data_IF_029059640598
#
_entry.id   IF_029059640598
#
_cell.length_a   1.000
_cell.length_b   1.000
_cell.length_c   1.000
_cell.angle_alpha   90.00
_cell.angle_beta   90.00
_cell.angle_gamma   90.00
#
_symmetry.space_group_name_H-M   'P 1'
#
loop_
_entity.id
_entity.type
_entity.pdbx_description
1 polymer ?
#
# COMPACT_ATOMS: atom_id res chain seq x y z
N UNK A 1 5.03 -10.96 0.39
CA UNK A 1 3.98 -9.80 0.46
C UNK A 1 4.87 -8.73 0.05
N UNK A 2 4.40 -7.67 -0.95
CA UNK A 2 4.89 -6.57 -1.30
C UNK A 2 3.97 -5.16 -0.74
N UNK A 3 4.86 -4.24 -0.90
CA UNK A 3 3.98 -2.97 -0.39
C UNK A 3 4.94 -2.12 -1.27
N UNK A 4 4.37 -1.16 -2.05
CA UNK A 4 4.88 0.19 -2.76
C UNK A 4 4.12 0.93 -2.36
N UNK A 5 4.93 1.87 -1.30
CA UNK A 5 4.49 2.98 -0.55
C UNK A 5 4.74 3.89 -1.58
N UNK A 6 4.28 5.00 -1.18
CA UNK A 6 4.36 6.29 -2.01
C UNK A 6 4.16 7.77 -0.85
N UNK A 7 4.71 8.31 -0.94
CA UNK A 7 4.37 9.66 0.14
C UNK A 7 3.93 10.84 -0.55
N UNK A 8 2.30 11.09 -0.25
CA UNK A 8 1.87 11.80 -0.63
C UNK A 8 1.22 13.11 0.06
N UNK A 9 1.19 14.29 -0.98
CA UNK A 9 0.09 15.12 -0.54
C UNK A 9 -1.51 15.37 -0.42
N UNK A 10 -1.80 14.40 -1.46
CA UNK A 10 -3.04 13.85 -1.29
C UNK A 10 -3.08 12.63 -2.66
N UNK A 11 -4.22 11.62 -2.28
CA UNK A 11 -4.41 10.87 -3.10
C UNK A 11 -5.91 10.41 -3.38
N UNK A 12 -5.94 10.36 -4.39
CA UNK A 12 -7.72 9.84 -4.50
C UNK A 12 -7.81 8.30 -5.21
N UNK A 13 -8.59 7.71 -5.11
CA UNK A 13 -9.54 6.17 -6.42
C UNK A 13 -10.73 6.39 -6.24
N UNK A 14 -10.71 6.18 -7.74
CA UNK A 14 -12.24 6.62 -8.48
C UNK A 14 -12.69 5.09 -9.01
N UNK A 15 -13.81 4.12 -9.41
CA UNK A 15 -14.20 3.67 -9.61
C UNK A 15 -15.46 3.74 -10.70
N UNK A 16 -15.58 3.34 -11.93
CA UNK A 16 -16.81 4.22 -13.02
C UNK A 16 -17.03 5.77 -12.34
N UNK A 17 -15.73 6.85 -12.43
CA UNK A 17 -16.02 7.81 -12.34
C UNK A 17 -16.19 8.28 -10.79
N UNK A 18 -16.92 7.59 -9.79
CA UNK A 18 -17.31 8.24 -8.62
C UNK A 18 -15.56 7.29 -7.63
N UNK A 19 -15.24 8.96 -6.56
CA UNK A 19 -14.47 8.43 -5.86
C UNK A 19 -15.10 7.87 -4.90
N UNK A 20 -14.45 6.74 -4.68
CA UNK A 20 -14.69 6.02 -3.11
C UNK A 20 -13.42 5.87 -2.34
N UNK A 21 -12.56 6.69 -2.12
CA UNK A 21 -11.14 6.92 -1.55
C UNK A 21 -10.37 7.72 -1.79
N UNK A 22 -10.16 8.22 -0.53
CA UNK A 22 -9.57 10.41 -0.57
C UNK A 22 -8.74 10.30 0.52
N UNK A 23 -7.54 10.83 0.18
CA UNK A 23 -6.74 11.14 1.32
C UNK A 23 -6.08 12.28 1.29
N UNK A 24 -5.46 12.60 2.32
CA UNK A 24 -4.50 14.26 2.01
C UNK A 24 -3.17 13.54 2.12
N UNK A 25 -2.23 14.49 3.40
CA UNK A 25 -1.38 14.02 3.25
C UNK A 25 -0.98 12.37 4.23
N UNK A 26 -0.05 11.58 3.86
CA UNK A 26 -0.30 10.30 4.18
C UNK A 26 0.56 9.32 3.08
N UNK A 27 0.23 8.43 3.52
CA UNK A 27 0.62 7.11 2.13
C UNK A 27 -0.38 6.48 1.40
N UNK A 28 -0.48 6.47 0.03
CA UNK A 28 -0.71 5.35 -0.86
C UNK A 28 -0.13 4.49 -1.24
N UNK A 29 -0.48 3.31 -1.28
CA UNK A 29 0.46 2.04 -0.78
C UNK A 29 -0.51 1.05 -1.96
N UNK A 30 0.45 0.09 -2.77
CA UNK A 30 -0.15 -0.86 -3.56
C UNK A 30 0.79 -2.05 -3.16
N UNK A 31 -0.53 -3.00 -2.32
CA UNK A 31 -0.15 -4.40 -1.76
C UNK A 31 -0.50 -5.17 -2.87
N UNK A 32 0.77 -6.11 -2.64
CA UNK A 32 0.58 -7.36 -3.46
C UNK A 32 1.06 -8.54 -2.72
N UNK A 33 0.18 -9.22 -3.04
CA UNK A 33 -0.12 -10.74 -1.77
C UNK A 33 0.32 -11.74 -2.86
N UNK A 34 1.27 -13.05 -2.43
CA UNK A 34 1.68 -13.95 -2.98
C UNK A 34 0.90 -15.42 -2.35
N UNK A 35 0.71 -16.30 -2.91
CA UNK A 35 0.60 -17.28 -2.06
C UNK A 35 0.62 -17.63 -0.81
N UNK A 36 2.52 -17.47 -0.24
CA UNK A 36 2.73 -17.99 0.74
C UNK A 36 2.84 -17.11 2.00
N UNK A 37 2.16 -16.26 1.63
CA UNK A 37 1.22 -14.74 2.34
C UNK A 37 0.79 -15.41 4.06
N UNK A 38 1.06 -15.41 4.59
CA UNK A 38 0.38 -15.34 6.00
C UNK A 38 -0.27 -13.95 6.75
N UNK A 39 -1.41 -13.90 7.92
CA UNK A 39 -1.54 -12.68 8.54
C UNK A 39 -0.15 -12.16 9.44
N UNK A 40 0.66 -13.50 9.54
CA UNK A 40 1.71 -13.31 10.48
C UNK A 40 2.48 -12.07 9.77
N UNK A 41 2.73 -12.64 8.27
CA UNK A 41 3.30 -11.67 7.35
C UNK A 41 2.84 -10.53 7.27
N UNK A 42 1.66 -10.92 7.23
CA UNK A 42 0.56 -9.10 7.24
C UNK A 42 1.24 -8.51 8.30
N UNK A 43 1.27 -8.64 9.34
CA UNK A 43 1.25 -7.96 10.57
C UNK A 43 2.55 -7.48 10.99
N UNK A 44 3.94 -8.02 10.41
CA UNK A 44 5.09 -7.49 9.75
C UNK A 44 5.22 -6.45 9.22
N UNK A 45 4.56 -6.38 7.99
CA UNK A 45 4.50 -5.35 7.17
C UNK A 45 3.55 -4.07 7.37
N UNK A 46 2.59 -4.76 7.85
CA UNK A 46 2.26 -3.22 8.54
C UNK A 46 2.58 -2.43 9.76
N UNK A 47 3.17 -3.30 10.98
CA UNK A 47 4.36 -2.47 11.76
C UNK A 47 5.19 -1.95 11.16
N UNK A 48 5.69 -2.52 10.28
CA UNK A 48 7.34 -1.69 9.30
C UNK A 48 6.74 -0.58 8.58
N UNK A 49 5.48 -0.64 8.19
CA UNK A 49 5.17 0.34 7.01
C UNK A 49 4.66 1.75 7.81
N UNK A 50 3.78 1.44 8.97
CA UNK A 50 3.08 2.20 9.41
C UNK A 50 4.43 3.08 10.68
N UNK A 51 5.74 2.11 10.88
CA UNK A 51 6.63 2.79 11.46
C UNK A 51 7.27 3.56 10.89
N UNK A 52 7.66 3.46 9.30
CA UNK A 52 8.79 4.54 8.75
C UNK A 52 8.62 5.71 9.46
N UNK A 53 9.87 6.34 9.22
CA UNK A 53 10.43 7.21 9.52
C UNK A 53 10.68 8.52 8.68
N UNK A 54 9.69 8.38 7.41
CA UNK A 54 9.91 9.33 6.31
C UNK A 54 9.28 10.46 5.56
N UNK A 55 8.76 11.33 7.15
CA UNK A 55 8.25 12.46 7.00
C UNK A 55 9.16 13.57 7.75
N UNK A 56 9.44 14.70 6.78
CA UNK A 56 10.51 15.51 7.70
C UNK A 56 10.09 15.84 8.64
N UNK A 57 11.00 16.29 9.71
CA UNK A 57 11.18 17.15 10.83
C UNK A 57 10.92 18.81 10.95
N UNK A 58 10.92 19.29 11.78
CA UNK A 58 11.29 20.54 12.12
C UNK A 58 12.48 21.27 11.26
N UNK A 59 13.45 20.55 11.40
CA UNK A 59 14.78 20.59 10.70
C UNK A 59 14.91 20.46 9.65
N UNK A 60 13.80 19.80 8.35
CA UNK A 60 13.82 19.31 7.45
C UNK A 60 14.57 17.75 7.09
N UNK A 61 14.82 17.25 8.63
CA UNK A 61 15.12 15.73 8.05
C UNK A 61 13.82 14.71 7.89
N UNK A 62 14.51 14.21 7.33
CA UNK A 62 13.20 12.58 7.19
C UNK A 62 13.54 11.74 8.74
N UNK A 63 12.36 12.20 9.30
CA UNK A 63 12.37 11.61 10.55
C UNK A 63 11.03 10.86 11.35
N UNK A 64 10.45 11.54 10.91
CA UNK A 64 9.14 11.73 11.21
C UNK A 64 8.30 10.39 10.80
N UNK A 65 7.00 9.56 11.90
CA UNK A 65 6.67 8.33 11.22
C UNK A 65 5.26 9.25 10.75
N UNK A 66 3.98 8.02 10.34
CA UNK A 66 3.18 8.55 9.77
C UNK A 66 2.12 8.78 11.25
N UNK A 67 1.84 8.23 12.15
CA UNK A 67 1.29 8.90 13.21
C UNK A 67 1.77 10.08 13.67
N UNK A 68 2.95 10.40 13.31
CA UNK A 68 3.80 11.67 14.28
C UNK A 68 2.86 12.85 13.35
N UNK A 69 2.86 12.87 12.36
CA UNK A 69 2.35 13.77 11.19
C UNK A 69 0.62 13.84 11.42
N UNK A 70 0.01 13.04 11.45
CA UNK A 70 -1.44 12.59 11.67
C UNK A 70 -1.56 12.18 10.59
N UNK A 71 -0.64 11.82 9.27
CA UNK A 71 -0.85 10.88 8.46
C UNK A 71 -2.01 10.39 7.71
N UNK A 72 -2.54 9.89 6.87
CA UNK A 72 -3.75 8.64 6.47
C UNK A 72 -3.07 8.13 5.52
N UNK A 73 -3.86 7.05 5.26
CA UNK A 73 -3.40 5.83 4.53
C UNK A 73 -4.65 5.44 3.15
N UNK A 74 -4.34 5.38 1.92
CA UNK A 74 -5.32 5.13 1.44
C UNK A 74 -3.96 3.86 0.40
N UNK A 75 -5.23 2.31 0.97
CA UNK A 75 -4.86 1.06 0.80
C UNK A 75 -5.33 0.47 -0.47
N UNK A 76 -4.50 0.19 -1.94
CA UNK A 76 -4.74 -0.55 -2.87
C UNK A 76 -4.00 -1.99 -3.25
N UNK A 77 -5.11 -2.60 -3.41
CA UNK A 77 -4.68 -3.91 -3.59
C UNK A 77 -4.10 -3.83 -5.28
N UNK A 78 -3.23 -4.69 -5.50
CA UNK A 78 -2.10 -4.93 -6.83
C UNK A 78 -1.44 -5.80 -7.13
N UNK A 79 -2.07 -7.12 -7.49
CA UNK A 79 -1.43 -8.16 -7.89
C UNK A 79 -0.53 -8.20 -8.48
N UNK A 80 -0.23 -7.11 -10.06
CA UNK A 80 0.67 -7.55 -10.69
C UNK A 80 2.12 -6.43 -9.94
N UNK A 81 2.04 -6.79 -8.51
CA UNK A 81 3.49 -6.57 -8.03
C UNK A 81 4.32 -7.77 -7.92
N UNK A 82 3.29 -9.07 -8.27
CA UNK A 82 3.84 -10.34 -8.63
C UNK A 82 4.07 -10.88 -10.01
N UNK A 83 4.05 -9.60 -10.86
CA UNK A 83 4.69 -10.19 -12.54
C UNK A 83 5.94 -10.41 -12.68
N UNK A 84 6.31 -11.86 -12.94
CA UNK A 84 7.01 -12.19 -13.86
C UNK A 84 7.60 -11.78 -15.42
N UNK A 85 8.40 -11.16 -15.63
CA UNK A 85 8.50 -10.27 -16.73
C UNK A 85 10.04 -11.70 -17.51
N UNK A 86 10.20 -12.29 -16.97
CA UNK A 86 11.37 -13.24 -17.62
C UNK A 86 11.69 -13.68 -18.89
N UNK A 87 10.29 -14.39 -19.62
CA UNK A 87 9.95 -14.31 -20.92
C UNK A 87 9.36 -13.83 -21.57
N UNK A 88 9.76 -13.05 -22.66
CA UNK A 88 8.97 -12.28 -23.61
C UNK A 88 8.50 -10.70 -23.04
N UNK A 89 7.49 -10.35 -23.70
CA UNK A 89 7.25 -9.19 -23.32
C UNK A 89 5.76 -9.36 -22.60
N UNK A 90 5.06 -10.44 -22.36
CA UNK A 90 3.90 -10.37 -21.65
C UNK A 90 4.46 -10.96 -20.34
N UNK A 91 3.63 -10.25 -19.39
CA UNK A 91 4.35 -10.87 -17.75
C UNK A 91 3.43 -11.96 -17.58
N UNK A 92 4.21 -13.26 -16.88
CA UNK A 92 2.96 -14.07 -15.87
C UNK A 92 2.83 -13.50 -15.02
N UNK A 93 1.54 -14.06 -14.02
CA UNK A 93 1.10 -13.82 -13.26
C UNK A 93 0.95 -14.67 -11.98
N UNK A 94 1.81 -16.30 -12.39
CA UNK A 94 1.52 -17.48 -11.39
C UNK A 94 1.87 -17.32 -10.13
N UNK A 95 3.03 -15.95 -9.88
CA UNK A 95 3.48 -16.05 -8.22
C UNK A 95 2.16 -14.93 -7.51
N UNK A 96 1.09 -14.72 -8.03
CA UNK A 96 0.72 -13.57 -7.32
C UNK A 96 -0.54 -14.73 -6.90
N UNK A 97 -0.75 -14.58 -5.20
CA UNK A 97 -1.57 -14.81 -4.60
C UNK A 97 -3.08 -15.01 -5.22
N UNK A 98 -3.65 -16.45 -4.64
CA UNK A 98 -5.09 -16.46 -5.66
C UNK A 98 -6.08 -15.52 -4.88
N UNK A 99 -7.01 -15.38 -6.19
CA UNK A 99 -8.24 -13.93 -5.16
C UNK A 99 -8.68 -14.11 -4.44
N UNK A 100 -9.03 -15.14 -3.84
CA UNK A 100 -9.72 -15.59 -2.43
C UNK A 100 -8.96 -15.34 -1.32
N UNK A 101 -7.49 -15.76 -0.97
CA UNK A 101 -6.71 -15.64 0.07
C UNK A 101 -5.97 -14.18 -0.21
N UNK A 102 -6.15 -13.43 -1.27
CA UNK A 102 -5.44 -11.83 -1.27
C UNK A 102 -6.14 -11.33 -0.85
N UNK A 103 -7.54 -11.50 -1.21
CA UNK A 103 -8.30 -10.29 -0.70
C UNK A 103 -8.95 -10.67 1.07
N UNK A 104 -9.04 -11.76 1.44
CA UNK A 104 -9.18 -12.04 2.98
C UNK A 104 -7.91 -11.45 3.70
N UNK A 105 -6.18 -11.36 2.89
CA UNK A 105 -5.34 -10.60 3.17
C UNK A 105 -5.20 -9.15 3.37
N UNK A 106 -5.76 -8.59 2.23
CA UNK A 106 -6.23 -7.10 2.23
C UNK A 106 -7.07 -6.40 2.92
N UNK A 107 -8.52 -7.01 3.56
CA UNK A 107 -9.49 -6.80 4.17
C UNK A 107 -8.57 -6.85 5.27
N UNK A 108 -7.68 -7.91 5.93
CA UNK A 108 -6.98 -7.93 7.05
C UNK A 108 -5.94 -7.17 7.60
N UNK A 109 -5.15 -6.65 6.40
CA UNK A 109 -4.12 -5.54 6.42
C UNK A 109 -5.03 -4.15 6.91
N UNK A 110 -6.05 -4.05 5.88
CA UNK A 110 -6.60 -2.74 6.36
C UNK A 110 -7.28 -2.48 7.43
N UNK A 111 -8.11 -4.01 8.51
CA UNK A 111 -8.24 -3.82 9.71
C UNK A 111 -6.97 -3.60 10.39
N UNK A 112 -6.07 -4.27 10.21
CA UNK A 112 -5.12 -3.95 11.09
C UNK A 112 -4.68 -2.06 10.81
N UNK A 113 -4.28 -1.57 10.13
CA UNK A 113 -3.96 -0.12 10.08
C UNK A 113 -4.75 0.48 10.45
N UNK A 114 -6.67 0.30 10.65
CA UNK A 114 -7.58 1.09 11.69
C UNK A 114 -7.18 1.15 13.03
N UNK A 115 -6.38 0.02 13.32
CA UNK A 115 -6.19 -0.14 14.56
C UNK A 115 -5.73 1.02 15.08
N UNK A 116 -4.71 1.73 14.39
CA UNK A 116 -3.84 2.27 14.76
C UNK A 116 -3.36 3.74 14.13
N UNK A 117 -4.09 3.97 12.85
CA UNK A 117 -4.29 4.92 12.09
C UNK A 117 -5.88 5.35 11.86
N UNK A 118 -6.33 7.03 12.14
CA UNK A 118 -7.29 7.27 12.33
C UNK A 118 -8.15 7.17 10.63
N UNK A 119 -7.20 7.49 10.08
CA UNK A 119 -8.25 7.69 8.33
C UNK A 119 -6.98 7.11 7.64
N UNK A 120 -8.11 5.38 7.36
CA UNK A 120 -7.46 4.59 6.44
C UNK A 120 -8.78 4.48 5.30
N UNK A 121 -8.25 5.08 3.59
CA UNK A 121 -9.12 4.74 3.05
C UNK A 121 -8.86 3.65 2.23
N UNK A 122 -9.64 2.68 1.02
CA UNK A 122 -8.82 1.99 0.44
C UNK A 122 -9.93 1.91 -0.96
N UNK A 123 -9.02 1.07 -1.65
CA UNK A 123 -10.08 0.85 -3.29
C UNK A 123 -11.13 -0.26 -2.81
N UNK A 124 -11.28 -0.70 -4.17
CA UNK A 124 -12.12 -2.02 -4.56
C UNK A 124 -11.68 -3.30 -5.25
N UNK A 125 -10.68 -4.40 -4.69
CA UNK A 125 -10.74 -5.60 -4.34
C UNK A 125 -11.14 -5.83 -6.04
N UNK A 126 -10.46 -6.26 -6.93
CA UNK A 126 -10.45 -6.73 -8.07
C UNK A 126 -10.94 -5.69 -9.28
N UNK A 127 -11.44 -4.29 -9.02
CA UNK A 127 -12.00 -3.35 -9.67
C UNK A 127 -10.97 -2.70 -10.68
N UNK A 128 -11.47 -2.12 -12.17
CA UNK A 128 -10.70 -1.36 -12.15
C UNK A 128 -10.39 0.22 -11.65
N UNK A 129 -9.70 0.52 -11.26
CA UNK A 129 -9.33 1.83 -10.48
C UNK A 129 -8.65 2.78 -11.08
N UNK A 130 -9.00 3.92 -11.20
CA UNK A 130 -8.16 5.37 -11.16
C UNK A 130 -7.37 6.14 -9.97
N UNK A 131 -6.43 5.71 -10.12
CA UNK A 131 -5.73 6.40 -8.67
C UNK A 131 -4.79 7.51 -9.05
N UNK A 132 -5.11 8.29 -8.68
CA UNK A 132 -4.34 9.61 -8.70
C UNK A 132 -3.54 10.09 -7.51
N UNK A 133 -2.17 11.08 -7.51
CA UNK A 133 -1.59 11.46 -6.13
C UNK A 133 -0.80 12.39 -6.97
N UNK A 134 -0.90 13.04 -5.77
CA UNK A 134 0.97 13.81 -5.92
C UNK A 134 2.01 13.18 -5.07
N UNK A 135 2.62 12.50 -5.38
CA UNK A 135 3.72 11.88 -4.84
C UNK A 135 5.14 13.11 -4.58
N UNK A 136 5.15 13.12 -2.81
CA UNK A 136 5.47 14.51 -2.45
C UNK A 136 7.07 13.74 -2.37
N UNK A 137 7.78 14.46 -2.91
CA UNK A 137 9.53 14.47 -3.02
C UNK A 137 10.30 14.16 -4.42
N UNK A 138 9.88 13.11 -5.02
CA UNK A 138 9.33 11.80 -4.80
C UNK A 138 9.84 11.23 -4.29
N UNK A 139 8.91 10.46 -3.39
CA UNK A 139 9.50 9.59 -2.19
C UNK A 139 8.80 8.34 -2.40
N UNK A 140 9.43 7.22 -2.39
CA UNK A 140 8.46 5.85 -2.58
C UNK A 140 9.69 4.69 -2.39
N UNK A 141 9.13 4.08 -1.25
CA UNK A 141 9.41 2.74 -0.50
C UNK A 141 9.08 1.61 -1.36
N UNK A 142 9.61 0.93 -1.28
CA UNK A 142 8.78 -1.06 -2.11
C UNK A 142 9.79 -1.42 -0.73
N UNK A 143 8.71 -2.03 0.06
CA UNK A 143 8.76 -3.31 1.28
C UNK A 143 8.72 -4.43 0.68
N UNK A 144 9.30 -5.42 0.94
CA UNK A 144 9.14 -6.80 0.52
C UNK A 144 9.61 -8.05 1.54
N UNK A 145 8.02 -8.95 2.36
CA UNK A 145 8.52 -9.43 3.49
C UNK A 145 9.79 -10.53 3.62
N UNK A 146 9.96 -10.53 1.92
CA UNK A 146 11.95 -11.50 1.85
C UNK A 146 12.42 -11.02 2.19
N UNK A 147 12.83 -9.38 2.89
CA UNK A 147 13.67 -8.74 3.21
C UNK A 147 13.41 -8.02 4.38
N UNK A 148 12.66 -8.49 4.91
CA UNK A 148 12.54 -8.12 6.24
C UNK A 148 12.93 -9.19 7.44
#
# INVERSE_FOLDING_TARGET
>A
MRFVIQRVTESIVKVDGKVIGQIGKGFMVLIGVADSDTKEIADKMVKKMTGLRIFEDEEGKTNLSLDAVGGELLLISQFTLYANCKKGNRPSFVEAGKPDMAEELYEYIISKCKEQIPVVERGMFGADMKVSLVNDGPFTIVLDSDRL
#
